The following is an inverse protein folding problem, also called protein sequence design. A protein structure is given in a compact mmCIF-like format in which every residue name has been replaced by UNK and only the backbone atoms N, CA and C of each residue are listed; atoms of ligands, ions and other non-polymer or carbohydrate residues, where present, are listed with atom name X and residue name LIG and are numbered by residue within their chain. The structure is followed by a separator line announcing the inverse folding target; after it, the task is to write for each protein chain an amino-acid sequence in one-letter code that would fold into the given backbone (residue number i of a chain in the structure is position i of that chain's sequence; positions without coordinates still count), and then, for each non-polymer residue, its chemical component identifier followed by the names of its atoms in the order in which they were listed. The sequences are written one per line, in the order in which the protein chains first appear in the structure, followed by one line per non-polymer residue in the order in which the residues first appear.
data_IF_455294906196
#
_entry.id   IF_455294906196
#
_cell.length_a   1.000
_cell.length_b   1.000
_cell.length_c   1.000
_cell.angle_alpha   90.00
_cell.angle_beta   90.00
_cell.angle_gamma   90.00
#
_symmetry.space_group_name_H-M   'P 1'
#
loop_
_entity.id
_entity.type
_entity.pdbx_description
1 polymer ?
#
# COMPACT_ATOMS: atom_id res chain seq x y z
N UNK A 1 6.31 4.76 21.09
CA UNK A 1 5.51 3.33 20.89
C UNK A 1 6.52 2.27 19.96
N UNK A 2 6.86 1.16 20.52
CA UNK A 2 7.80 0.59 19.95
C UNK A 2 6.61 -0.45 19.08
N UNK A 3 6.91 0.14 17.47
CA UNK A 3 6.25 -0.34 16.46
C UNK A 3 5.87 -2.25 16.75
N UNK A 4 4.95 -2.87 16.87
CA UNK A 4 4.99 -4.26 16.79
C UNK A 4 5.33 -4.88 15.51
N UNK A 5 6.79 -5.56 15.64
CA UNK A 5 7.03 -5.90 14.25
C UNK A 5 6.19 -7.36 14.26
N UNK A 6 6.01 -7.07 13.28
CA UNK A 6 5.60 -9.44 13.27
C UNK A 6 7.04 -9.87 13.02
N UNK A 7 7.34 -10.37 13.78
CA UNK A 7 8.41 -11.07 14.20
C UNK A 7 8.85 -12.53 13.46
N UNK A 8 7.94 -13.39 13.59
CA UNK A 8 7.35 -13.87 12.54
C UNK A 8 7.88 -14.37 11.47
N UNK A 9 6.88 -13.38 10.82
CA UNK A 9 6.92 -13.16 8.94
C UNK A 9 8.76 -12.89 9.11
N UNK A 10 9.50 -11.67 9.34
CA UNK A 10 10.80 -11.15 9.50
C UNK A 10 11.55 -12.81 9.76
N UNK A 11 11.54 -13.43 10.19
CA UNK A 11 12.09 -14.80 10.62
C UNK A 11 11.98 -14.97 9.84
N UNK A 12 10.29 -15.85 9.11
CA UNK A 12 10.48 -16.90 7.73
C UNK A 12 10.98 -16.02 6.57
N UNK A 13 11.20 -14.56 6.26
CA UNK A 13 12.47 -14.08 5.25
C UNK A 13 13.71 -14.11 5.86
N UNK A 14 14.23 -14.02 6.95
CA UNK A 14 15.27 -14.37 6.75
C UNK A 14 15.55 -15.71 7.10
N UNK A 15 15.46 -16.89 7.03
CA UNK A 15 15.23 -18.22 6.44
C UNK A 15 14.95 -18.86 5.39
N UNK A 16 14.13 -17.36 4.85
CA UNK A 16 14.42 -17.62 3.38
C UNK A 16 15.31 -17.09 2.58
N UNK A 17 16.23 -16.33 2.65
CA UNK A 17 17.39 -15.66 2.53
C UNK A 17 16.67 -13.92 1.61
N UNK A 18 15.85 -13.91 2.13
CA UNK A 18 15.29 -12.97 1.24
C UNK A 18 15.82 -11.72 2.09
N UNK A 19 15.88 -11.22 3.62
CA UNK A 19 16.30 -10.45 3.74
C UNK A 19 17.28 -10.80 4.99
N UNK A 20 18.37 -10.16 4.72
CA UNK A 20 19.79 -10.04 5.92
C UNK A 20 19.35 -8.50 6.94
N UNK A 21 20.01 -8.99 8.18
CA UNK A 21 19.69 -7.80 9.62
C UNK A 21 20.30 -6.26 8.83
N UNK A 22 19.21 -5.60 8.71
CA UNK A 22 19.19 -4.26 8.31
C UNK A 22 19.90 -3.91 6.98
N UNK A 23 20.57 -4.95 6.69
CA UNK A 23 21.07 -4.19 5.30
C UNK A 23 20.11 -5.17 4.13
N UNK A 24 19.50 -4.54 3.52
CA UNK A 24 18.01 -4.90 2.04
C UNK A 24 17.41 -3.80 2.03
N UNK A 25 17.17 -3.60 0.39
CA UNK A 25 15.75 -2.44 -0.15
C UNK A 25 14.96 -3.40 -0.03
N UNK A 26 13.57 -2.28 0.10
CA UNK A 26 12.20 -2.82 -0.08
C UNK A 26 11.82 -2.46 -1.08
N UNK A 27 11.56 -4.09 -1.80
CA UNK A 27 11.37 -3.74 -3.21
C UNK A 27 10.06 -4.38 -3.49
N UNK A 28 9.28 -4.27 -4.65
CA UNK A 28 8.30 -4.46 -4.92
C UNK A 28 8.46 -5.94 -4.92
N UNK A 29 9.34 -6.86 -5.50
CA UNK A 29 9.81 -8.19 -5.78
C UNK A 29 9.52 -8.93 -4.10
N UNK A 30 10.19 -8.09 -3.56
CA UNK A 30 11.11 -8.59 -2.33
C UNK A 30 9.34 -8.35 -1.14
N UNK A 31 8.54 -7.43 -1.32
CA UNK A 31 7.04 -7.25 -0.92
C UNK A 31 6.18 -8.57 -0.87
N UNK A 32 5.85 -9.13 -2.12
CA UNK A 32 5.54 -10.05 -2.92
C UNK A 32 5.94 -11.30 -2.04
N UNK A 33 7.39 -11.62 -2.39
CA UNK A 33 8.04 -12.94 -1.60
C UNK A 33 7.77 -12.61 -0.21
N UNK A 34 7.99 -11.79 0.46
CA UNK A 34 7.54 -11.80 1.64
C UNK A 34 6.05 -12.03 2.29
N UNK A 35 4.88 -11.47 1.46
CA UNK A 35 3.74 -11.90 1.44
C UNK A 35 3.43 -13.30 0.91
N UNK A 36 3.90 -13.86 0.24
CA UNK A 36 3.82 -14.88 -0.17
C UNK A 36 4.09 -16.28 1.32
N UNK A 37 5.32 -15.83 1.76
CA UNK A 37 5.06 -16.49 2.92
C UNK A 37 4.41 -16.51 3.98
N UNK A 38 3.61 -15.72 4.12
CA UNK A 38 2.58 -15.97 4.72
C UNK A 38 1.48 -16.87 4.67
N UNK A 39 1.19 -16.86 3.23
CA UNK A 39 0.06 -17.95 2.82
C UNK A 39 0.26 -19.51 3.09
N UNK A 40 -0.69 -19.89 4.42
CA UNK A 40 -0.28 -20.92 4.99
C UNK A 40 -0.96 -22.07 4.15
N UNK A 41 -2.29 -22.07 3.76
CA UNK A 41 -2.79 -22.96 2.92
C UNK A 41 -2.85 -22.43 1.01
N UNK A 42 -1.90 -22.72 0.56
CA UNK A 42 -1.66 -22.60 -0.67
C UNK A 42 -2.72 -22.83 -1.56
N UNK A 43 -3.78 -23.90 -1.35
CA UNK A 43 -4.25 -24.58 -2.26
C UNK A 43 -5.39 -23.88 -2.24
N UNK A 44 -5.79 -23.56 -0.70
CA UNK A 44 -7.01 -23.03 -0.26
C UNK A 44 -7.33 -21.56 -1.51
N UNK A 45 -5.96 -20.76 -0.94
CA UNK A 45 -6.10 -19.85 -1.65
C UNK A 45 -5.91 -19.51 -3.15
N UNK A 46 -5.03 -20.43 -4.09
CA UNK A 46 -5.58 -20.48 -5.46
C UNK A 46 -6.97 -20.97 -5.96
N UNK A 47 -7.84 -21.41 -5.03
CA UNK A 47 -8.77 -21.94 -5.21
C UNK A 47 -10.13 -21.21 -5.21
N UNK A 48 -9.90 -19.63 -4.42
CA UNK A 48 -10.76 -18.59 -3.78
C UNK A 48 -10.64 -18.13 -5.42
N UNK A 49 -12.02 -17.22 -5.54
CA UNK A 49 -12.39 -16.68 -6.64
C UNK A 49 -11.51 -15.74 -7.08
N UNK A 50 -11.13 -14.60 -8.41
CA UNK A 50 -10.28 -13.82 -8.70
C UNK A 50 -10.09 -12.60 -7.82
N UNK A 51 -11.68 -12.52 -7.53
CA UNK A 51 -11.50 -11.14 -6.95
C UNK A 51 -11.49 -11.13 -5.35
N UNK A 52 -11.92 -12.39 -4.68
CA UNK A 52 -11.86 -12.53 -3.03
C UNK A 52 -9.89 -12.62 -3.12
N UNK A 53 -9.19 -13.36 -3.93
CA UNK A 53 -7.62 -13.77 -4.41
C UNK A 53 -6.59 -12.42 -4.30
N UNK A 54 -7.46 -11.69 -5.24
CA UNK A 54 -6.80 -10.14 -5.50
C UNK A 54 -7.18 -9.52 -4.16
N UNK A 55 -7.85 -9.28 -3.41
CA UNK A 55 -8.26 -8.67 -2.12
C UNK A 55 -7.63 -8.82 -1.33
N UNK A 56 -7.25 -10.11 -1.09
CA UNK A 56 -6.36 -10.80 0.14
C UNK A 56 -5.61 -10.88 -0.33
N UNK A 57 -4.61 -10.82 -1.38
CA UNK A 57 -3.63 -10.61 -1.79
C UNK A 57 -2.41 -9.16 -1.73
N UNK A 58 -3.76 -8.08 -1.84
CA UNK A 58 -3.57 -7.02 -1.47
C UNK A 58 -3.56 -6.51 -0.16
N UNK A 59 -4.09 -7.05 0.74
CA UNK A 59 -3.47 -6.59 2.04
C UNK A 59 -2.12 -7.57 2.44
N UNK A 60 -2.20 -9.06 2.70
CA UNK A 60 -0.62 -9.54 2.18
C UNK A 60 0.63 -8.85 2.08
N UNK A 61 0.01 -8.41 0.51
CA UNK A 61 1.43 -7.42 -0.03
C UNK A 61 1.89 -6.24 1.03
N UNK A 62 0.41 -5.16 1.25
CA UNK A 62 0.42 -4.02 2.39
C UNK A 62 1.11 -4.21 3.69
N UNK A 63 0.36 -5.95 4.29
CA UNK A 63 1.52 -6.15 5.60
C UNK A 63 2.33 -6.50 5.50
N UNK A 64 3.18 -6.68 4.81
CA UNK A 64 4.37 -7.50 4.50
C UNK A 64 5.46 -6.39 4.22
N UNK A 65 4.85 -5.38 3.41
CA UNK A 65 5.19 -3.74 3.34
C UNK A 65 5.80 -2.55 4.00
N UNK A 66 4.54 -3.02 5.54
CA UNK A 66 4.29 -2.26 6.57
C UNK A 66 5.59 -3.06 7.80
N UNK A 67 5.74 -4.13 7.52
CA UNK A 67 6.37 -5.13 8.88
C UNK A 67 7.68 -5.00 8.14
N UNK A 68 7.93 -4.93 6.76
CA UNK A 68 9.42 -4.30 6.48
C UNK A 68 9.89 -3.26 6.16
N UNK A 69 9.39 -2.51 6.79
CA UNK A 69 9.39 -0.45 7.01
C UNK A 69 9.54 -0.64 8.50
N UNK A 70 8.79 -1.70 9.05
CA UNK A 70 8.95 -1.19 10.70
C UNK A 70 10.41 -2.05 11.41
N UNK A 71 10.07 -3.33 10.35
CA UNK A 71 11.60 -3.81 11.06
C UNK A 71 13.21 -3.19 10.58
N UNK A 72 13.10 -2.35 9.17
CA UNK A 72 14.11 -1.70 8.73
C UNK A 72 14.24 -0.44 10.03
N UNK A 73 12.83 0.06 10.16
CA UNK A 73 13.21 1.42 11.47
C UNK A 73 13.82 1.20 12.55
N UNK A 74 14.11 -0.25 13.16
CA UNK A 74 14.86 -0.67 14.28
C UNK A 74 16.46 -0.19 13.64
N UNK A 75 16.40 -0.75 12.51
CA UNK A 75 18.10 -0.25 12.38
C UNK A 75 18.77 0.64 10.96
N UNK A 76 17.83 1.56 10.34
CA UNK A 76 18.08 2.94 10.17
C UNK A 76 16.85 3.68 9.85
N UNK A 77 17.24 4.55 10.91
CA UNK A 77 16.17 6.06 11.24
C UNK A 77 16.05 7.11 10.47
N UNK A 78 16.94 7.24 9.77
CA UNK A 78 16.87 8.43 8.32
C UNK A 78 16.04 8.22 7.40
N UNK A 79 15.93 6.87 6.99
CA UNK A 79 15.40 6.96 5.57
C UNK A 79 13.73 6.11 5.44
N UNK A 80 13.66 5.86 6.59
CA UNK A 80 11.87 5.29 6.91
C UNK A 80 11.02 6.04 6.69
N UNK A 81 11.02 7.32 6.99
CA UNK A 81 10.18 8.44 6.99
C UNK A 81 9.54 8.74 5.33
N UNK A 82 10.41 8.25 4.31
CA UNK A 82 9.96 8.60 3.09
C UNK A 82 9.61 7.32 2.72
N UNK A 83 9.39 6.13 3.01
CA UNK A 83 8.77 5.16 2.48
C UNK A 83 7.35 4.58 2.50
N UNK A 84 6.49 4.58 1.87
CA UNK A 84 5.36 4.74 2.61
C UNK A 84 4.32 3.81 1.23
N UNK A 85 2.92 4.40 1.84
CA UNK A 85 2.07 4.48 0.90
C UNK A 85 1.54 5.59 0.33
N UNK A 86 1.23 6.05 -1.15
CA UNK A 86 0.65 6.93 -1.84
C UNK A 86 -0.82 6.09 -1.67
N UNK A 87 -1.76 7.07 -1.32
CA UNK A 87 -3.22 6.72 -1.10
C UNK A 87 -4.05 7.81 -1.92
N UNK A 88 -5.53 7.23 -2.74
CA UNK A 88 -6.22 8.07 -3.21
C UNK A 88 -7.49 7.58 -2.17
N UNK A 89 -7.89 8.25 -1.51
CA UNK A 89 -9.33 8.38 -0.83
C UNK A 89 -10.88 9.34 -1.45
N UNK A 90 -11.90 8.75 -1.02
CA UNK A 90 -13.11 8.92 -1.52
C UNK A 90 -13.99 9.36 -0.53
N UNK A 91 -14.59 10.32 -0.55
CA UNK A 91 -15.94 10.87 0.25
C UNK A 91 -17.11 9.89 -0.34
N UNK A 92 -17.47 9.27 -0.05
CA UNK A 92 -18.89 8.36 -0.98
C UNK A 92 -19.72 9.07 -0.78
N UNK A 93 -20.33 9.92 0.15
CA UNK A 93 -21.41 11.03 -0.10
C UNK A 93 -21.40 12.66 -0.97
N UNK A 94 -19.77 12.43 -1.50
CA UNK A 94 -19.26 13.42 -2.80
C UNK A 94 -18.50 13.09 -3.81
N UNK A 95 -19.09 11.64 -4.16
CA UNK A 95 -18.18 10.67 -5.54
C UNK A 95 -17.02 11.13 -6.47
N UNK A 96 -17.36 12.51 -6.14
CA UNK A 96 -16.32 13.60 -7.07
C UNK A 96 -14.39 13.91 -6.42
N UNK A 97 -14.99 13.96 -4.87
CA UNK A 97 -14.03 14.21 -4.03
C UNK A 97 -13.04 13.40 -3.80
N UNK A 98 -11.93 13.81 -4.13
CA UNK A 98 -10.84 12.69 -3.65
C UNK A 98 -10.01 13.38 -3.10
N UNK A 99 -9.39 12.47 -2.04
CA UNK A 99 -7.90 13.19 -1.53
C UNK A 99 -6.95 11.97 -1.85
N UNK A 100 -5.55 13.03 -2.19
CA UNK A 100 -4.18 12.28 -2.46
C UNK A 100 -3.30 12.19 -1.45
N UNK A 101 -2.86 11.54 -0.73
CA UNK A 101 -2.27 11.48 0.34
C UNK A 101 -1.32 10.61 0.69
N UNK A 102 -0.39 10.46 1.42
CA UNK A 102 0.37 9.31 1.85
C UNK A 102 0.20 9.09 3.65
N UNK A 103 0.81 7.45 3.52
CA UNK A 103 0.70 7.03 4.80
C UNK A 103 1.12 5.65 4.58
N UNK A 104 1.85 5.14 6.07
CA UNK A 104 2.37 3.79 6.44
C UNK A 104 1.00 2.83 6.44
N UNK A 105 0.02 3.65 7.24
CA UNK A 105 -1.03 2.61 6.98
C UNK A 105 -2.51 3.22 6.74
N UNK A 106 -2.53 3.68 5.18
CA UNK A 106 -4.05 4.01 4.55
C UNK A 106 -4.75 3.70 5.22
N UNK A 107 -5.45 2.32 5.80
CA UNK A 107 -6.56 2.27 6.41
C UNK A 107 -6.32 2.36 7.42
N UNK A 108 -5.93 2.33 8.32
CA UNK A 108 -5.93 3.77 9.80
C UNK A 108 -6.41 4.87 9.17
N UNK A 109 -5.65 5.67 8.30
CA UNK A 109 -6.11 7.10 8.12
C UNK A 109 -7.52 7.14 7.71
N UNK A 110 -8.31 6.21 6.71
CA UNK A 110 -9.56 5.90 6.13
C UNK A 110 -10.64 5.86 8.10
N UNK A 111 -10.27 5.55 8.51
CA UNK A 111 -10.89 5.00 9.88
C UNK A 111 -11.07 6.55 11.22
N UNK A 112 -9.47 6.75 10.91
CA UNK A 112 -9.37 8.50 11.59
C UNK A 112 -10.19 9.30 10.96
N UNK A 113 -10.10 9.23 9.26
CA UNK A 113 -11.47 9.97 9.00
C UNK A 113 -12.72 9.96 9.43
N UNK A 114 -13.10 8.58 9.33
CA UNK A 114 -14.46 8.40 9.77
C UNK A 114 -14.75 8.78 11.54
N UNK A 115 -14.11 9.12 11.84
CA UNK A 115 -14.10 9.12 13.37
C UNK A 115 -14.57 10.38 14.13
N UNK A 116 -14.55 11.22 12.66
CA UNK A 116 -14.89 12.69 12.71
C UNK A 116 -16.23 12.90 11.70
N UNK A 117 -16.50 11.84 10.69
CA UNK A 117 -17.24 12.08 9.97
C UNK A 117 -19.08 11.46 10.25
N UNK A 118 -20.14 12.15 10.49
CA UNK A 118 -21.03 11.17 10.65
C UNK A 118 -21.44 10.28 9.65
N UNK A 119 -21.34 10.22 8.79
CA UNK A 119 -21.58 9.64 7.83
C UNK A 119 -20.96 8.37 7.46
N UNK A 120 -19.42 8.53 8.16
CA UNK A 120 -18.69 7.20 7.53
C UNK A 120 -18.18 6.93 6.31
N UNK A 121 -18.33 8.17 5.54
CA UNK A 121 -18.09 7.98 4.27
C UNK A 121 -16.58 7.45 3.55
N UNK A 122 -15.96 8.57 4.19
CA UNK A 122 -14.06 7.65 3.23
C UNK A 122 -13.69 6.44 3.69
N UNK A 123 -13.55 5.83 2.03
CA UNK A 123 -13.00 5.38 1.93
C UNK A 123 -11.66 4.91 0.71
N UNK A 124 -10.96 4.38 1.06
CA UNK A 124 -9.69 3.98 0.86
C UNK A 124 -9.76 3.49 -1.31
N UNK A 125 -9.86 4.33 -2.34
CA UNK A 125 -10.47 3.85 -3.68
C UNK A 125 -8.80 2.76 -4.04
N UNK A 126 -7.94 3.44 -3.67
CA UNK A 126 -6.55 2.93 -4.58
C UNK A 126 -5.35 3.36 -3.63
N UNK A 127 -4.35 2.37 -3.63
CA UNK A 127 -3.31 2.70 -2.74
C UNK A 127 -1.82 1.61 -3.51
N UNK A 128 -0.53 2.62 -2.94
CA UNK A 128 0.82 2.22 -4.05
C UNK A 128 1.57 2.50 -2.89
N UNK A 129 2.53 1.45 -2.76
CA UNK A 129 3.92 1.76 -2.20
C UNK A 129 4.72 2.21 -2.91
N UNK A 130 5.53 3.31 -2.15
CA UNK A 130 6.99 3.94 -2.76
C UNK A 130 8.14 4.45 -1.89
N UNK A 131 8.82 4.04 -2.70
CA UNK A 131 10.43 4.19 -2.28
C UNK A 131 10.46 5.64 -1.57
N UNK A 132 10.08 6.73 -2.29
CA UNK A 132 9.66 8.16 -2.03
C UNK A 132 8.07 8.77 -2.23
N UNK A 133 7.50 8.12 -1.03
CA UNK A 133 6.24 8.48 -0.88
C UNK A 133 6.04 9.74 -0.97
N UNK A 134 6.87 11.23 -0.18
CA UNK A 134 6.99 12.07 -0.66
C UNK A 134 7.19 12.88 -1.37
N UNK A 135 7.96 12.43 -2.61
CA UNK A 135 7.99 12.84 -3.71
C UNK A 135 6.66 12.22 -4.71
N UNK A 136 6.57 11.31 -5.01
CA UNK A 136 5.69 10.68 -5.44
C UNK A 136 3.74 11.79 -5.24
N UNK A 137 4.12 12.04 -3.96
CA UNK A 137 2.58 13.12 -3.43
C UNK A 137 2.66 13.94 -4.16
N UNK A 138 3.93 14.39 -3.86
CA UNK A 138 4.55 15.85 -4.54
C UNK A 138 3.61 16.16 -6.03
N UNK A 139 4.51 15.04 -6.68
CA UNK A 139 4.19 14.71 -8.27
C UNK A 139 3.23 14.58 -8.37
N UNK A 140 2.14 13.56 -7.57
CA UNK A 140 0.58 13.83 -8.35
C UNK A 140 -0.24 14.90 -7.84
N UNK A 141 0.04 15.37 -6.74
CA UNK A 141 -0.42 17.36 -6.82
C UNK A 141 -0.46 18.19 -7.72
N UNK A 142 0.92 17.73 -8.27
CA UNK A 142 1.56 18.98 -9.17
C UNK A 142 0.80 19.01 -10.81
N UNK A 143 0.72 17.75 -10.85
CA UNK A 143 0.08 17.27 -12.59
C UNK A 143 -1.14 17.27 -12.56
N UNK A 144 -1.95 17.20 -10.87
CA UNK A 144 -3.78 17.25 -10.63
C UNK A 144 -3.69 19.15 -10.11
N UNK A 145 -3.09 20.23 -10.32
CA UNK A 145 -3.35 21.44 -9.56
C UNK A 145 -4.07 21.97 -9.79
N UNK A 146 -4.75 21.86 -11.62
CA UNK A 146 -6.31 22.44 -11.99
C UNK A 146 -6.90 21.83 -11.30
N UNK A 147 -7.33 20.60 -10.91
CA UNK A 147 -8.32 19.93 -9.97
C UNK A 147 -8.01 19.92 -8.87
N UNK A 148 -7.12 20.54 -8.33
CA UNK A 148 -7.28 20.75 -6.58
C UNK A 148 -8.21 21.94 -6.30
N UNK A 149 -8.66 21.29 -4.67
CA UNK A 149 -9.71 22.26 -4.34
C UNK A 149 -9.08 22.89 -3.11
N UNK A 150 -8.80 22.42 -2.57
CA UNK A 150 -7.99 22.49 -0.70
C UNK A 150 -7.16 21.60 -0.08
N UNK A 151 -6.18 22.00 -0.05
CA UNK A 151 -5.07 21.10 1.02
C UNK A 151 -4.97 19.72 0.18
N UNK A 152 -5.45 18.81 0.54
CA UNK A 152 -4.89 16.92 -0.10
C UNK A 152 -6.41 16.99 -1.12
N UNK A 153 -7.20 17.95 -0.98
CA UNK A 153 -8.13 17.26 -1.54
C UNK A 153 -8.85 17.54 -3.22
N UNK A 154 -9.17 17.09 -4.24
CA UNK A 154 -9.24 17.41 -5.67
C UNK A 154 -10.59 16.98 -6.45
N UNK A 155 -10.58 17.27 -7.38
CA UNK A 155 -12.37 17.02 -8.21
C UNK A 155 -12.06 16.37 -9.08
N UNK A 156 -12.24 15.34 -9.04
CA UNK A 156 -12.33 14.57 -10.74
C UNK A 156 -13.78 13.20 -10.92
N UNK A 157 -13.55 13.67 -12.27
CA UNK A 157 -14.87 13.01 -12.99
C UNK A 157 -14.58 11.66 -13.29
N UNK A 158 -13.06 11.01 -13.88
CA UNK A 158 -13.06 9.73 -13.67
C UNK A 158 -11.58 9.73 -12.95
N UNK A 159 -11.81 8.67 -11.76
CA UNK A 159 -10.73 8.43 -11.05
C UNK A 159 -9.29 6.89 -11.93
N UNK A 160 -10.41 6.55 -13.02
CA UNK A 160 -9.12 5.58 -13.21
C UNK A 160 -8.21 6.60 -13.32
N UNK A 161 -8.25 7.22 -14.82
CA UNK A 161 -6.88 7.85 -15.38
C UNK A 161 -5.78 7.92 -14.22
N UNK A 162 -6.33 8.87 -12.96
CA UNK A 162 -5.43 8.75 -11.50
C UNK A 162 -5.31 7.83 -11.28
N UNK A 163 -5.52 6.71 -10.71
CA UNK A 163 -5.12 5.24 -10.05
C UNK A 163 -4.40 4.18 -11.31
N UNK A 164 -4.40 4.75 -12.79
CA UNK A 164 -3.26 4.49 -13.54
C UNK A 164 -1.97 5.16 -13.63
N UNK A 165 -2.00 6.32 -13.45
CA UNK A 165 -1.06 7.57 -13.10
C UNK A 165 0.06 6.65 -12.00
N UNK A 166 -1.12 6.58 -10.99
CA UNK A 166 -0.83 6.15 -9.49
C UNK A 166 0.54 5.09 -10.00
N UNK A 167 -0.48 4.06 -10.29
CA UNK A 167 0.07 2.59 -10.84
C UNK A 167 1.84 2.82 -11.94
N UNK A 168 1.65 3.57 -13.06
CA UNK A 168 2.62 3.82 -13.43
C UNK A 168 4.00 4.21 -12.87
N UNK A 169 3.80 5.39 -11.56
CA UNK A 169 4.87 6.24 -10.64
C UNK A 169 4.95 5.15 -9.51
N UNK A 170 4.78 4.51 -9.22
CA UNK A 170 4.80 3.64 -7.50
C UNK A 170 5.46 2.56 -8.11
N UNK A 171 5.73 1.94 -6.83
CA UNK A 171 6.17 0.16 -6.67
C UNK A 171 4.53 -0.06 -6.82
N UNK A 172 4.11 -1.15 -7.61
CA UNK A 172 3.12 -1.67 -7.83
C UNK A 172 3.42 -3.01 -7.20
N UNK A 173 1.94 -3.37 -6.53
CA UNK A 173 1.71 -4.41 -5.81
C UNK A 173 0.92 -5.50 -7.13
N UNK A 174 2.10 -6.47 -7.65
CA UNK A 174 1.36 -7.26 -8.44
C UNK A 174 0.37 -8.18 -8.36
N UNK A 175 -0.79 -8.51 -8.75
CA UNK A 175 -1.68 -9.63 -8.39
C UNK A 175 -1.73 -10.33 -8.85
N UNK A 176 -1.54 -11.95 -8.11
CA UNK A 176 -1.10 -13.03 -8.71
C UNK A 176 -2.50 -13.42 -10.07
N UNK A 177 -3.68 -12.83 -9.65
CA UNK A 177 -4.41 -13.23 -10.81
C UNK A 177 -4.31 -12.65 -12.39
N UNK A 178 -3.48 -11.63 -12.43
CA UNK A 178 -3.07 -11.35 -14.05
C UNK A 178 -1.42 -12.30 -14.34
N UNK A 179 -1.25 -12.81 -13.64
CA UNK A 179 -0.06 -13.72 -13.94
C UNK A 179 0.18 -15.23 -13.42
N UNK A 180 -0.94 -15.98 -13.43
CA UNK A 180 -1.26 -17.38 -13.08
C UNK A 180 -0.28 -18.18 -12.68
N UNK A 181 0.50 -18.30 -13.22
CA UNK A 181 1.56 -19.12 -13.02
C UNK A 181 2.66 -18.75 -12.41
N UNK A 182 2.88 -17.79 -11.73
CA UNK A 182 3.92 -17.23 -10.42
C UNK A 182 3.85 -17.52 -9.44
N UNK A 183 3.09 -17.81 -8.85
CA UNK A 183 2.52 -18.36 -7.48
C UNK A 183 2.15 -20.27 -7.25
N UNK A 184 2.40 -20.69 -8.61
CA UNK A 184 1.78 -22.34 -8.42
C UNK A 184 3.14 -22.87 -8.25
#
# INVERSE_FOLDING_TARGET
MRSDVDWDQINLAIKAGLIHHGNFEITQELIEKVAFLKIIDKKKFFSMTEAKRSSIWGIFCRTAALNLLKFKDEFDIEKSYRQAFVYIMVDTTNPNYYKIGRSIEPDIRAITANTFSPFRSFKIVSFRYSQDAVELEKYMHSIYSRDHINGEWFFFHDISSIVKKLDIKSTKFEIPNKKPGRYR
#
